data_IF_486028905966
#
_entry.id   IF_486028905966
#
_cell.length_a   1.000
_cell.length_b   1.000
_cell.length_c   1.000
_cell.angle_alpha   90.00
_cell.angle_beta   90.00
_cell.angle_gamma   90.00
#
_symmetry.space_group_name_H-M   'P 1'
#
loop_
_entity.id
_entity.type
_entity.pdbx_description
1 polymer ?
#
# COMPACT_ATOMS: atom_id res chain seq x y z
N UNK A 1 28.41 5.89 16.76
CA UNK A 1 27.15 6.48 17.75
C UNK A 1 25.66 6.12 17.21
N UNK A 2 25.81 5.56 15.85
CA UNK A 2 23.74 5.16 15.88
C UNK A 2 23.71 3.64 16.89
N UNK A 3 24.94 2.38 17.08
CA UNK A 3 25.51 1.59 17.95
C UNK A 3 24.50 2.24 19.60
N UNK A 4 24.96 3.00 20.18
CA UNK A 4 24.63 3.95 21.15
C UNK A 4 23.02 4.11 21.45
N UNK A 5 22.47 3.79 20.20
CA UNK A 5 21.06 4.37 20.22
C UNK A 5 20.19 2.77 20.21
N UNK A 6 20.42 2.01 20.50
CA UNK A 6 20.08 0.88 19.92
C UNK A 6 18.50 0.48 21.23
N UNK A 7 17.89 0.33 20.99
CA UNK A 7 16.61 -0.06 21.94
C UNK A 7 17.19 -1.85 22.70
N UNK A 8 17.00 -1.76 23.60
CA UNK A 8 17.03 -2.82 24.02
C UNK A 8 15.62 -3.56 24.79
N UNK A 9 15.39 -4.45 24.14
CA UNK A 9 14.11 -5.55 24.03
C UNK A 9 13.37 -5.15 25.74
N UNK A 10 14.51 -5.59 26.55
CA UNK A 10 14.06 -5.76 27.77
C UNK A 10 13.31 -4.18 28.50
N UNK A 11 13.99 -3.32 27.23
CA UNK A 11 13.66 -2.12 28.54
C UNK A 11 12.18 -1.32 27.94
N UNK A 12 11.60 -1.94 26.77
CA UNK A 12 10.10 -1.69 25.91
C UNK A 12 9.71 -2.69 26.38
N UNK A 13 8.10 -2.22 26.85
CA UNK A 13 7.07 -2.98 26.88
C UNK A 13 6.31 -3.11 25.96
N UNK A 14 5.77 -2.17 25.01
CA UNK A 14 5.02 -1.98 23.85
C UNK A 14 5.37 -0.51 23.24
N UNK A 15 5.02 -0.10 21.93
CA UNK A 15 4.71 0.53 21.08
C UNK A 15 3.41 0.70 20.91
N UNK A 16 2.93 2.24 20.58
CA UNK A 16 1.94 2.68 20.05
C UNK A 16 2.02 3.70 18.85
N UNK A 17 1.73 3.42 17.70
CA UNK A 17 1.67 4.76 16.49
C UNK A 17 0.45 5.01 16.52
N UNK A 18 -0.11 6.48 16.76
CA UNK A 18 -1.25 6.87 16.06
C UNK A 18 -0.54 7.65 14.81
N UNK A 19 -1.35 7.27 13.57
CA UNK A 19 -1.30 8.01 12.23
C UNK A 19 -2.79 8.18 11.92
N UNK A 20 -2.96 8.99 10.89
CA UNK A 20 -3.85 9.02 9.72
C UNK A 20 -4.23 8.14 8.89
N UNK A 21 -5.31 7.84 8.69
CA UNK A 21 -5.89 6.26 7.88
C UNK A 21 -5.23 6.59 6.55
N UNK A 22 -4.83 7.62 5.67
CA UNK A 22 -4.57 7.68 4.13
C UNK A 22 -5.45 7.33 3.40
N UNK A 23 -6.22 6.55 3.76
CA UNK A 23 -7.64 6.10 3.36
C UNK A 23 -8.62 7.20 3.32
N UNK A 24 -10.14 6.92 2.96
CA UNK A 24 -11.01 7.58 3.35
C UNK A 24 -12.24 6.36 3.90
N UNK A 25 -11.81 5.85 4.46
CA UNK A 25 -12.54 4.39 5.14
C UNK A 25 -13.22 5.34 6.34
N UNK A 26 -12.59 5.11 7.35
CA UNK A 26 -12.97 6.11 8.56
C UNK A 26 -13.84 7.33 8.49
N UNK A 27 -13.09 8.35 7.67
CA UNK A 27 -14.51 9.83 6.98
C UNK A 27 -15.28 9.26 6.60
N UNK A 28 -15.23 7.98 5.38
CA UNK A 28 -17.12 7.80 4.81
C UNK A 28 -17.83 7.34 5.81
N UNK A 29 -16.80 6.34 6.16
CA UNK A 29 -18.07 5.46 7.37
C UNK A 29 -18.54 6.14 9.00
N UNK A 30 -18.00 7.14 8.97
CA UNK A 30 -18.33 8.24 10.77
C UNK A 30 -17.42 7.69 11.02
N UNK A 31 -16.22 6.61 11.36
CA UNK A 31 -15.87 6.08 12.24
C UNK A 31 -14.90 7.30 12.81
N UNK A 32 -14.41 7.13 13.99
CA UNK A 32 -13.71 7.70 15.02
C UNK A 32 -12.27 7.13 14.94
N UNK A 33 -12.06 5.80 15.08
CA UNK A 33 -10.46 4.84 15.34
C UNK A 33 -10.50 3.78 14.23
N UNK A 34 -9.44 3.77 13.66
CA UNK A 34 -8.88 2.17 13.13
C UNK A 34 -8.20 1.91 14.00
N UNK A 35 -8.37 0.48 14.44
CA UNK A 35 -7.67 -0.35 15.04
C UNK A 35 -6.67 -1.55 14.10
N UNK A 36 -5.51 -1.12 13.56
CA UNK A 36 -4.83 -1.56 12.70
C UNK A 36 -3.83 -2.98 13.17
N UNK A 37 -4.75 -3.87 12.37
CA UNK A 37 -4.17 -5.46 12.59
C UNK A 37 -2.98 -5.54 12.31
N UNK A 38 -2.57 -5.15 10.94
CA UNK A 38 -1.56 -6.00 10.15
C UNK A 38 -1.20 -4.20 8.89
N UNK A 39 0.25 -4.34 8.58
CA UNK A 39 0.61 -3.22 7.63
C UNK A 39 0.81 -4.34 6.22
N UNK A 40 0.12 -3.62 5.58
CA UNK A 40 0.42 -4.46 4.11
C UNK A 40 2.01 -4.69 3.38
N UNK A 41 2.39 -6.08 3.44
CA UNK A 41 3.64 -5.87 2.28
C UNK A 41 3.30 -5.11 0.90
N UNK A 42 4.05 -4.89 0.31
CA UNK A 42 4.50 -4.04 -0.85
C UNK A 42 5.29 -5.40 -1.87
N UNK A 43 4.91 -5.63 -3.31
CA UNK A 43 5.77 -5.73 -4.13
C UNK A 43 5.82 -4.47 -5.28
N UNK A 44 6.99 -4.53 -5.77
CA UNK A 44 6.80 -3.45 -6.79
C UNK A 44 7.49 -3.95 -8.14
N UNK A 45 6.73 -4.03 -9.19
CA UNK A 45 7.53 -4.65 -10.73
C UNK A 45 7.20 -3.29 -11.46
N UNK A 46 8.17 -3.69 -12.54
CA UNK A 46 8.48 -3.07 -13.65
C UNK A 46 7.74 -3.78 -14.61
N UNK A 47 7.14 -3.61 -15.66
CA UNK A 47 6.90 -3.97 -16.99
C UNK A 47 7.44 -3.38 -18.07
N UNK A 48 7.87 -4.25 -18.76
CA UNK A 48 8.61 -3.78 -20.18
C UNK A 48 8.27 -4.45 -21.17
N UNK A 49 7.87 -3.63 -22.30
CA UNK A 49 7.09 -4.56 -23.38
C UNK A 49 7.69 -3.90 -24.85
N UNK A 50 8.32 -4.64 -24.75
CA UNK A 50 9.03 -4.36 -26.84
C UNK A 50 8.63 -4.98 -27.96
N UNK A 51 7.98 -4.03 -28.78
CA UNK A 51 7.64 -3.87 -30.00
C UNK A 51 8.33 -3.60 -31.12
N UNK A 52 7.80 -3.29 -32.15
CA UNK A 52 7.84 -2.85 -33.68
C UNK A 52 7.81 -1.54 -33.75
N UNK A 53 9.08 -0.71 -34.17
CA UNK A 53 8.46 0.77 -34.19
C UNK A 53 7.95 1.25 -35.74
N UNK A 54 6.57 1.44 -36.43
CA UNK A 54 6.44 1.82 -37.65
C UNK A 54 5.79 2.75 -37.85
N UNK A 55 5.43 3.45 -39.10
CA UNK A 55 4.54 4.33 -39.60
C UNK A 55 3.11 3.97 -39.30
N UNK A 56 2.43 4.44 -38.44
CA UNK A 56 1.13 4.41 -37.74
C UNK A 56 -0.10 4.14 -39.06
N UNK A 57 0.41 5.14 -40.05
CA UNK A 57 -0.71 5.15 -41.12
C UNK A 57 0.19 4.48 -42.34
N UNK A 58 0.92 3.12 -42.48
CA UNK A 58 1.33 2.42 -43.73
C UNK A 58 1.58 1.26 -42.98
N UNK A 59 1.78 1.08 -41.97
CA UNK A 59 1.42 -0.55 -41.11
C UNK A 59 0.45 -1.00 -40.93
N UNK A 60 -0.28 -2.01 -41.37
CA UNK A 60 -1.58 -3.42 -41.46
C UNK A 60 -1.80 -3.24 -40.03
N UNK A 61 -3.24 -3.69 -39.64
CA UNK A 61 -2.66 -3.80 -37.96
C UNK A 61 -2.92 -5.60 -37.84
N UNK A 62 -2.58 -6.13 -38.85
CA UNK A 62 -2.34 -7.23 -38.29
C UNK A 62 -0.80 -7.76 -38.56
N UNK A 63 -0.05 -6.52 -39.07
CA UNK A 63 1.35 -6.74 -39.18
C UNK A 63 2.08 -6.01 -38.00
N UNK A 64 1.50 -5.15 -37.02
CA UNK A 64 1.53 -4.85 -35.78
C UNK A 64 2.20 -5.35 -34.94
N UNK A 65 3.16 -5.01 -34.44
CA UNK A 65 3.88 -5.56 -32.48
C UNK A 65 3.81 -3.87 -32.20
N UNK A 66 2.48 -3.95 -31.40
CA UNK A 66 2.43 -2.85 -31.06
C UNK A 66 2.47 -2.88 -29.28
N UNK A 67 3.54 -2.13 -28.64
CA UNK A 67 3.44 -2.81 -27.23
C UNK A 67 2.49 -1.85 -26.49
N UNK A 68 1.74 -0.80 -27.34
CA UNK A 68 0.92 0.10 -26.49
C UNK A 68 -0.03 -0.60 -26.38
N UNK A 69 -0.66 -1.48 -27.61
CA UNK A 69 -2.07 -2.29 -27.59
C UNK A 69 -1.44 -3.46 -26.26
N UNK A 70 -0.57 -3.85 -25.93
CA UNK A 70 -0.64 -5.15 -25.23
C UNK A 70 -0.71 -4.79 -23.99
N UNK A 71 -0.10 -3.62 -23.49
CA UNK A 71 -0.03 -3.20 -22.07
C UNK A 71 -1.12 -2.69 -21.74
N UNK A 72 -1.72 -1.77 -22.30
CA UNK A 72 -3.40 -1.65 -22.87
C UNK A 72 -3.92 -2.47 -21.81
N UNK A 73 -4.25 -3.61 -22.81
CA UNK A 73 -4.92 -5.11 -22.16
C UNK A 73 -4.19 -5.69 -21.23
N UNK A 74 -2.91 -5.82 -20.79
CA UNK A 74 -2.70 -6.55 -19.55
C UNK A 74 -2.90 -5.52 -18.14
N UNK A 75 -2.84 -4.04 -18.62
CA UNK A 75 -3.48 -3.18 -17.12
C UNK A 75 -4.76 -3.02 -16.67
N UNK A 76 -5.58 -3.58 -18.27
CA UNK A 76 -7.21 -3.83 -17.96
C UNK A 76 -7.35 -5.45 -17.05
N UNK A 77 -6.83 -6.24 -17.87
CA UNK A 77 -6.75 -7.52 -17.36
C UNK A 77 -6.30 -7.77 -15.35
N UNK A 78 -5.13 -6.95 -15.20
CA UNK A 78 -4.71 -7.22 -13.82
C UNK A 78 -5.71 -6.04 -13.01
N UNK A 79 -5.97 -5.24 -13.71
CA UNK A 79 -7.39 -4.67 -12.74
C UNK A 79 -8.62 -5.67 -12.94
N UNK A 80 -9.40 -6.06 -13.37
CA UNK A 80 -10.25 -6.78 -13.40
C UNK A 80 -9.90 -8.10 -12.45
N UNK A 81 -8.58 -8.90 -12.77
CA UNK A 81 -8.35 -9.99 -12.17
C UNK A 81 -8.23 -9.64 -10.18
N UNK A 82 -7.59 -8.67 -10.25
CA UNK A 82 -7.42 -8.26 -8.65
C UNK A 82 -9.06 -7.86 -8.37
N UNK A 83 -9.78 -7.31 -8.57
CA UNK A 83 -10.79 -6.79 -8.37
C UNK A 83 -11.82 -8.15 -7.98
N UNK A 84 -11.78 -9.17 -8.75
CA UNK A 84 -12.60 -10.63 -8.86
C UNK A 84 -12.09 -11.89 -8.03
N UNK A 85 -10.33 -11.99 -7.92
CA UNK A 85 -9.95 -13.14 -8.01
C UNK A 85 -9.11 -13.00 -6.45
N UNK A 86 -9.02 -12.00 -6.05
CA UNK A 86 -8.04 -12.13 -4.63
C UNK A 86 -8.79 -11.54 -3.39
N UNK A 87 -8.08 -11.13 -2.27
CA UNK A 87 -9.06 -11.32 -1.27
C UNK A 87 -9.00 -8.96 -1.58
N UNK A 88 -9.61 -8.70 -1.08
CA UNK A 88 -10.07 -7.34 -1.24
C UNK A 88 -9.53 -6.13 -0.34
N UNK A 89 -8.16 -6.91 0.48
CA UNK A 89 -6.69 -6.49 0.98
C UNK A 89 -5.88 -6.44 -0.10
N UNK A 90 -5.70 -6.98 -0.95
CA UNK A 90 -4.95 -6.80 -1.84
C UNK A 90 -5.37 -6.05 -2.60
N UNK A 91 -4.37 -4.95 -3.03
CA UNK A 91 -5.07 -4.34 -4.41
C UNK A 91 -3.45 -4.13 -5.30
N UNK A 92 -3.99 -3.61 -6.39
CA UNK A 92 -2.59 -3.47 -7.34
C UNK A 92 -2.78 -2.38 -8.32
N UNK A 93 -1.84 -1.39 -8.31
CA UNK A 93 -1.97 0.17 -9.42
C UNK A 93 -0.94 0.25 -10.09
N UNK A 94 -1.32 0.76 -11.01
CA UNK A 94 -0.07 1.29 -11.85
C UNK A 94 -0.01 2.37 -12.04
N UNK A 95 0.62 3.00 -11.42
CA UNK A 95 0.88 4.79 -11.22
C UNK A 95 2.09 5.10 -12.06
N UNK A 96 2.53 4.65 -12.49
CA UNK A 96 3.39 5.06 -13.92
C UNK A 96 3.48 4.30 -15.08
N UNK A 97 3.49 4.83 -16.36
CA UNK A 97 3.76 4.43 -17.74
C UNK A 97 4.69 5.38 -18.54
N UNK A 98 5.56 5.27 -19.16
CA UNK A 98 6.05 5.22 -20.77
C UNK A 98 6.21 5.07 -21.46
N UNK A 99 6.44 5.52 -22.68
CA UNK A 99 6.34 4.98 -24.07
C UNK A 99 7.41 5.75 -24.99
N UNK A 100 8.09 4.97 -25.73
CA UNK A 100 9.01 5.17 -26.71
C UNK A 100 8.95 4.99 -27.73
N UNK A 101 8.91 6.41 -28.93
CA UNK A 101 9.03 7.61 -28.90
C UNK A 101 7.77 8.23 -28.79
N UNK A 102 6.34 8.02 -27.91
CA UNK A 102 5.73 8.75 -27.50
C UNK A 102 5.44 10.40 -28.74
N UNK A 103 5.03 9.53 -30.25
CA UNK A 103 5.20 10.42 -31.32
C UNK A 103 3.02 9.70 -31.45
N UNK A 104 2.85 10.83 -31.66
CA UNK A 104 1.60 9.66 -32.46
C UNK A 104 1.03 9.55 -33.82
N UNK A 105 1.74 9.79 -34.82
CA UNK A 105 2.40 8.60 -35.62
C UNK A 105 3.03 7.53 -36.09
N UNK A 106 3.66 7.41 -35.06
CA UNK A 106 4.89 6.25 -34.34
C UNK A 106 4.03 5.04 -33.83
N UNK A 107 3.79 3.92 -34.44
CA UNK A 107 3.74 2.53 -33.44
C UNK A 107 4.76 2.75 -32.38
N UNK A 108 5.10 2.37 -31.33
CA UNK A 108 6.06 2.16 -30.41
C UNK A 108 6.85 1.42 -30.34
N UNK A 109 8.33 1.38 -30.28
CA UNK A 109 8.64 0.34 -30.14
C UNK A 109 9.09 -0.63 -28.55
N UNK A 110 8.85 0.85 -27.55
CA UNK A 110 8.88 0.19 -26.04
C UNK A 110 7.64 0.67 -25.06
N UNK A 111 7.05 -0.11 -24.32
CA UNK A 111 6.37 0.77 -23.15
C UNK A 111 6.84 0.15 -22.45
N UNK A 112 6.41 1.07 -20.76
CA UNK A 112 6.84 0.54 -19.82
C UNK A 112 5.87 0.86 -18.52
N UNK A 113 5.86 0.33 -17.40
CA UNK A 113 5.04 0.47 -16.91
C UNK A 113 5.02 -0.24 -15.05
N UNK A 114 4.73 0.56 -14.22
CA UNK A 114 4.81 0.11 -12.58
C UNK A 114 3.52 -0.44 -12.67
N UNK A 115 4.02 -1.63 -11.57
CA UNK A 115 2.81 -2.54 -10.67
C UNK A 115 3.37 -2.52 -9.32
N UNK A 116 2.15 -1.56 -8.17
CA UNK A 116 2.75 -1.69 -7.11
C UNK A 116 1.42 -2.39 -6.11
N UNK A 117 1.81 -4.12 -5.78
CA UNK A 117 1.24 -4.73 -5.54
C UNK A 117 0.71 -4.92 -3.80
N UNK A 118 -0.28 -4.54 -3.22
CA UNK A 118 0.04 -4.58 -1.55
C UNK A 118 -0.80 -5.81 -1.34
N UNK A 119 -0.30 -6.19 -0.08
CA UNK A 119 -1.10 -7.04 -0.07
C UNK A 119 -1.52 -7.63 1.90
N UNK A 120 -2.35 -8.59 2.46
CA UNK A 120 -2.10 -8.63 3.59
C UNK A 120 -1.79 -10.20 3.63
N UNK A 121 -2.45 -10.91 2.38
CA UNK A 121 -2.29 -12.44 2.52
C UNK A 121 -1.39 -12.51 1.43
N UNK A 122 -0.25 -13.44 2.00
CA UNK A 122 1.28 -13.47 0.93
C UNK A 122 0.61 -14.04 -0.29
N UNK A 123 -0.47 -15.18 -0.30
CA UNK A 123 -0.99 -15.95 -1.71
C UNK A 123 -1.24 -14.98 -2.51
N UNK A 124 -2.10 -13.84 -1.96
CA UNK A 124 -2.93 -12.97 -2.71
C UNK A 124 -1.97 -12.48 -3.73
N UNK A 125 -0.69 -11.59 -2.97
CA UNK A 125 0.20 -11.48 -4.25
C UNK A 125 0.51 -12.57 -5.07
N UNK A 126 0.66 -13.99 -4.80
CA UNK A 126 1.23 -14.60 -5.28
C UNK A 126 0.58 -14.99 -6.94
N UNK A 127 -0.84 -15.38 -6.54
CA UNK A 127 -2.08 -14.96 -7.71
C UNK A 127 -1.45 -13.81 -8.32
N UNK A 128 -1.41 -12.71 -8.17
CA UNK A 128 -1.39 -11.82 -9.07
C UNK A 128 -0.32 -11.30 -9.62
N UNK A 129 1.04 -11.84 -9.49
CA UNK A 129 2.08 -11.90 -10.16
C UNK A 129 2.14 -13.46 -11.09
N UNK A 130 1.62 -14.62 -10.46
CA UNK A 130 1.32 -15.70 -11.60
C UNK A 130 0.47 -15.18 -12.96
N UNK A 131 -0.55 -14.76 -12.36
CA UNK A 131 -1.64 -14.12 -13.30
C UNK A 131 -1.03 -13.15 -14.60
N UNK A 132 -0.15 -12.49 -14.10
CA UNK A 132 0.39 -11.29 -14.53
C UNK A 132 1.63 -11.95 -15.76
N UNK A 133 2.11 -13.13 -15.38
CA UNK A 133 2.96 -14.04 -16.17
C UNK A 133 2.35 -14.40 -17.35
N UNK A 134 1.30 -15.53 -16.38
CA UNK A 134 0.70 -16.12 -17.54
C UNK A 134 0.07 -15.14 -18.73
N UNK A 135 -0.61 -14.07 -18.23
CA UNK A 135 -1.03 -13.16 -19.40
C UNK A 135 -0.56 -12.83 -20.25
N UNK A 136 0.66 -12.18 -19.78
CA UNK A 136 1.80 -11.79 -20.13
C UNK A 136 2.64 -12.47 -21.04
N UNK A 137 2.65 -14.32 -21.38
CA UNK A 137 2.79 -15.27 -21.95
C UNK A 137 1.68 -15.14 -23.44
N UNK A 138 0.64 -14.62 -23.40
CA UNK A 138 -0.59 -15.37 -23.81
C UNK A 138 -0.74 -13.75 -24.70
N UNK A 139 -0.08 -12.65 -24.55
CA UNK A 139 -0.22 -11.78 -25.21
C UNK A 139 0.85 -11.73 -25.99
N UNK A 140 2.21 -12.15 -25.84
CA UNK A 140 3.20 -12.61 -26.60
C UNK A 140 2.64 -13.43 -27.58
N UNK A 141 2.30 -14.28 -27.13
CA UNK A 141 2.02 -15.42 -28.50
C UNK A 141 1.00 -14.67 -29.10
N UNK A 142 0.13 -13.93 -28.74
CA UNK A 142 -1.30 -13.36 -29.96
C UNK A 142 -0.56 -12.20 -30.65
N UNK A 143 0.53 -11.82 -29.98
CA UNK A 143 1.06 -9.73 -31.31
C UNK A 143 2.79 -10.15 -31.39
N UNK A 144 3.21 -10.53 -31.17
CA UNK A 144 4.30 -11.33 -31.76
C UNK A 144 5.80 -10.20 -30.43
N UNK A 145 4.95 -9.66 -29.22
CA UNK A 145 5.52 -8.33 -28.74
C UNK A 145 6.74 -9.76 -27.57
N UNK A 146 7.73 -8.53 -26.98
CA UNK A 146 8.33 -9.53 -25.79
C UNK A 146 7.96 -8.79 -24.35
N UNK A 147 7.70 -9.51 -23.45
CA UNK A 147 7.30 -8.85 -22.03
C UNK A 147 8.34 -9.21 -21.06
N UNK A 148 8.80 -8.09 -20.87
CA UNK A 148 10.17 -8.40 -19.51
C UNK A 148 9.43 -8.35 -18.31
N UNK A 149 9.32 -9.01 -16.96
CA UNK A 149 8.21 -8.51 -15.76
C UNK A 149 9.93 -8.26 -15.10
N UNK A 150 10.36 -7.50 -14.09
CA UNK A 150 11.20 -7.08 -13.18
C UNK A 150 11.05 -6.98 -11.82
N UNK A 151 11.23 -7.22 -11.01
CA UNK A 151 10.77 -6.95 -9.37
C UNK A 151 11.79 -5.69 -9.12
N UNK A 152 11.40 -4.89 -8.73
CA UNK A 152 11.86 -3.51 -8.44
C UNK A 152 12.30 -2.85 -7.08
N UNK A 153 11.30 -3.63 -6.08
CA UNK A 153 11.10 -3.92 -4.61
C UNK A 153 10.33 -4.13 -3.65
N UNK A 154 10.49 -5.07 -2.54
CA UNK A 154 9.23 -5.99 -1.75
C UNK A 154 9.54 -5.76 -0.24
N UNK A 155 8.51 -5.47 0.53
CA UNK A 155 8.51 -5.69 1.64
C UNK A 155 7.66 -6.62 1.92
N UNK A 156 7.96 -7.24 3.67
CA UNK A 156 6.83 -8.33 4.18
C UNK A 156 5.69 -7.64 5.00
N UNK A 157 4.59 -8.24 4.30
CA UNK A 157 3.07 -7.85 5.82
C UNK A 157 3.82 -8.50 6.81
N UNK A 158 3.22 -7.38 7.75
CA UNK A 158 3.75 -7.36 9.33
C UNK A 158 2.36 -7.72 9.91
N UNK A 159 2.01 -8.47 10.53
CA UNK A 159 1.00 -8.75 11.61
C UNK A 159 1.59 -7.70 13.02
N UNK A 160 0.54 -7.06 13.21
CA UNK A 160 1.02 -6.10 14.67
C UNK A 160 0.24 -7.17 15.93
N UNK A 161 0.93 -6.78 16.86
CA UNK A 161 0.74 -7.25 18.21
C UNK A 161 -1.26 -7.22 18.92
N UNK A 162 -1.39 -8.60 18.75
CA UNK A 162 -3.31 -9.04 18.87
C UNK A 162 -3.05 -8.35 20.64
N UNK A 163 -2.19 -8.43 21.22
CA UNK A 163 -2.33 -8.35 22.16
C UNK A 163 -2.62 -6.66 22.58
N UNK A 164 -1.66 -6.20 21.90
CA UNK A 164 -1.98 -4.16 22.00
C UNK A 164 -2.78 -3.91 21.04
N UNK A 165 -3.26 -4.44 20.15
CA UNK A 165 -4.34 -4.47 19.28
C UNK A 165 -5.66 -4.28 20.27
N UNK A 166 -6.12 -5.42 20.89
CA UNK A 166 -6.91 -5.91 21.61
C UNK A 166 -7.52 -4.59 23.18
N UNK A 167 -5.99 -4.20 23.37
CA UNK A 167 -6.37 -3.12 24.43
C UNK A 167 -6.55 -1.93 23.43
N UNK A 168 -6.37 -1.36 22.66
CA UNK A 168 -6.59 -0.39 21.84
C UNK A 168 -8.26 -0.71 21.79
N UNK A 169 -9.08 -1.62 21.62
CA UNK A 169 -10.39 -2.09 20.86
C UNK A 169 -10.92 -1.82 22.37
N UNK A 170 -10.62 -2.95 23.56
CA UNK A 170 -11.22 -2.33 24.87
C UNK A 170 -11.09 -1.00 25.07
N UNK A 171 -10.11 0.04 25.33
CA UNK A 171 -10.44 1.57 25.34
C UNK A 171 -11.29 1.97 24.63
N UNK A 172 -10.97 1.73 23.35
CA UNK A 172 -12.05 2.12 22.65
C UNK A 172 -13.70 2.60 22.84
N UNK A 173 -13.88 1.14 22.91
CA UNK A 173 -15.35 0.44 23.33
C UNK A 173 -16.03 1.09 24.50
N UNK A 174 -14.46 1.32 25.58
CA UNK A 174 -14.96 2.39 27.19
C UNK A 174 -15.21 3.47 26.61
N UNK A 175 -14.24 4.18 25.99
CA UNK A 175 -14.83 5.84 25.35
C UNK A 175 -15.82 5.82 24.40
N UNK A 176 -16.68 4.66 24.06
CA UNK A 176 -17.70 4.98 23.30
C UNK A 176 -17.38 5.59 22.13
N UNK A 177 -16.32 5.44 21.34
CA UNK A 177 -15.67 6.01 19.97
C UNK A 177 -16.24 4.88 19.36
N UNK A 178 -16.94 5.64 18.00
CA UNK A 178 -17.20 4.27 16.84
C UNK A 178 -15.71 3.93 16.12
N UNK A 179 -15.55 2.70 16.20
CA UNK A 179 -14.06 1.76 15.54
C UNK A 179 -14.18 0.89 14.46
N UNK A 180 -13.52 0.29 13.76
CA UNK A 180 -13.48 -0.62 12.69
C UNK A 180 -11.94 -1.21 13.03
N UNK A 181 -11.97 -2.67 13.17
CA UNK A 181 -10.76 -3.22 12.67
C UNK A 181 -10.16 -3.31 11.55
N UNK A 182 -8.93 -2.97 10.84
CA UNK A 182 -8.65 -2.86 9.96
C UNK A 182 -6.87 -2.88 9.43
N UNK A 183 -6.40 -2.87 8.53
CA UNK A 183 -5.29 -2.81 7.58
C UNK A 183 -4.71 -1.61 7.22
N UNK A 184 -3.53 -1.46 7.42
CA UNK A 184 -3.01 -0.36 6.52
C UNK A 184 -2.29 -0.82 5.10
N UNK A 185 -2.84 -0.36 4.23
CA UNK A 185 -1.70 -0.42 2.97
C UNK A 185 -0.36 0.72 3.02
N UNK A 186 0.03 1.39 3.81
CA UNK A 186 1.37 2.00 4.00
C UNK A 186 2.40 1.54 4.70
N UNK A 187 3.56 1.82 4.43
CA UNK A 187 4.74 1.28 5.71
C UNK A 187 5.02 2.81 6.27
N UNK A 188 4.75 2.15 7.59
CA UNK A 188 4.92 2.55 8.70
C UNK A 188 6.27 2.83 9.65
N UNK A 189 6.60 3.49 10.82
CA UNK A 189 7.52 3.60 11.38
C UNK A 189 7.63 2.43 12.29
N UNK A 190 6.49 2.52 13.31
CA UNK A 190 5.64 0.86 13.86
C UNK A 190 6.27 -0.75 13.01
N UNK A 191 6.48 -1.18 11.36
CA UNK A 191 6.80 -1.86 10.94
C UNK A 191 8.22 -2.47 11.33
N UNK A 192 9.06 -1.54 11.91
CA UNK A 192 10.34 -1.53 12.22
C UNK A 192 10.67 -1.77 13.42
N UNK A 193 9.71 -1.79 14.34
CA UNK A 193 9.81 -1.70 15.74
C UNK A 193 8.82 -3.19 16.64
N UNK A 194 8.26 -3.67 14.95
CA UNK A 194 8.32 -5.14 15.54
C UNK A 194 9.23 -5.90 16.02
N UNK A 195 10.39 -5.77 15.25
CA UNK A 195 11.16 -6.74 16.21
C UNK A 195 11.88 -6.59 17.29
N UNK A 196 11.68 -5.40 18.20
CA UNK A 196 11.96 -4.95 19.09
C UNK A 196 10.95 -5.34 20.05
N UNK A 197 9.73 -5.04 19.94
CA UNK A 197 8.76 -5.10 21.42
C UNK A 197 7.55 -5.35 20.35
N UNK A 198 6.35 -5.90 21.38
CA UNK A 198 5.15 -6.09 20.72
C UNK A 198 4.36 -4.16 20.76
N UNK A 199 3.58 -4.04 19.55
CA UNK A 199 3.38 -3.02 18.49
C UNK A 199 2.10 -3.08 18.05
N UNK A 200 1.25 -1.42 19.02
CA UNK A 200 -0.07 -1.47 18.05
C UNK A 200 -0.10 -0.10 16.89
N UNK A 201 -0.97 -0.29 16.21
CA UNK A 201 -1.36 0.98 15.88
C UNK A 201 -3.02 1.77 16.08
N UNK A 202 -3.07 3.29 15.74
CA UNK A 202 -4.71 3.25 15.81
C UNK A 202 -4.35 4.44 14.89
N UNK A 203 -5.43 4.55 13.56
CA UNK A 203 -5.93 5.28 12.52
C UNK A 203 -6.72 6.02 13.04
N UNK A 204 -6.60 7.66 12.69
CA UNK A 204 -7.80 8.43 12.87
C UNK A 204 -7.97 8.95 11.17
N UNK A 205 -9.33 9.40 11.27
CA UNK A 205 -9.85 9.64 9.67
C UNK A 205 -9.15 10.84 9.07
N UNK A 206 -8.78 10.89 7.82
CA UNK A 206 -8.24 12.12 7.12
C UNK A 206 -9.27 12.10 6.28
N UNK A 207 -9.37 13.57 6.15
CA UNK A 207 -10.75 13.78 4.60
C UNK A 207 -10.05 13.45 3.38
N UNK A 208 -10.70 12.77 2.16
CA UNK A 208 -10.22 12.97 1.33
C UNK A 208 -8.93 11.79 0.75
N UNK A 209 -8.37 11.50 2.41
CA UNK A 209 -7.37 10.21 2.03
C UNK A 209 -5.95 10.70 1.41
N UNK A 210 -6.32 12.52 0.11
CA UNK A 210 -4.85 12.78 0.15
C UNK A 210 -4.21 13.08 0.80
N UNK A 211 -2.49 12.68 0.32
CA UNK A 211 -1.47 13.40 0.79
C UNK A 211 -0.96 15.03 1.25
N UNK A 212 -1.59 15.74 0.41
CA UNK A 212 -1.32 16.90 0.41
C UNK A 212 -2.17 18.02 0.73
N UNK A 213 -3.33 17.33 1.08
CA UNK A 213 -4.78 18.43 2.25
C UNK A 213 -5.15 17.42 3.13
N UNK A 214 -4.19 17.56 4.39
CA UNK A 214 -4.79 16.45 5.00
C UNK A 214 -5.19 17.10 6.06
N UNK A 215 -7.00 17.58 6.42
CA UNK A 215 -7.31 17.92 7.25
C UNK A 215 -8.11 17.19 7.89
N UNK A 216 -7.54 17.32 9.33
CA UNK A 216 -8.09 16.77 10.60
C UNK A 216 -9.49 17.21 10.83
N UNK A 217 -10.76 16.78 10.86
CA UNK A 217 -12.02 16.77 11.45
C UNK A 217 -12.33 15.94 12.70
N UNK A 218 -11.64 16.55 14.02
CA UNK A 218 -11.52 16.12 15.08
C UNK A 218 -12.70 16.43 15.71
N UNK A 219 -14.00 16.31 14.90
CA UNK A 219 -15.50 16.37 16.32
C UNK A 219 -14.97 16.21 17.75
N UNK A 220 -13.82 15.47 18.17
CA UNK A 220 -13.92 15.40 19.89
C UNK A 220 -12.93 16.04 20.14
N UNK A 221 -11.75 16.47 19.27
CA UNK A 221 -10.34 16.72 20.03
C UNK A 221 -10.38 18.48 20.64
N UNK A 222 -11.66 19.31 19.84
CA UNK A 222 -11.01 20.90 20.23
C UNK A 222 -11.52 21.37 21.34
N UNK A 223 -11.21 20.48 22.18
CA UNK A 223 -11.64 21.44 23.91
C UNK A 223 -10.19 21.04 24.81
N UNK A 224 -9.74 20.56 24.71
CA UNK A 224 -7.99 20.46 25.78
C UNK A 224 -6.85 19.89 25.78
N UNK A 225 -6.72 20.31 24.09
CA UNK A 225 -5.22 20.79 23.97
C UNK A 225 -4.99 21.77 22.86
N UNK A 226 -4.21 23.33 23.56
CA UNK A 226 -4.31 24.17 22.40
C UNK A 226 -2.91 23.74 21.99
N UNK A 227 -2.09 23.03 21.79
CA UNK A 227 -0.58 22.32 21.40
C UNK A 227 -0.19 21.39 20.60
N UNK A 228 -1.09 21.08 19.86
CA UNK A 228 -1.00 20.24 18.92
C UNK A 228 -0.95 20.47 17.15
N UNK A 229 -0.29 21.57 17.11
CA UNK A 229 0.01 22.09 15.39
C UNK A 229 1.59 21.23 14.70
N UNK A 230 1.11 20.77 14.36
CA UNK A 230 2.75 20.42 13.39
C UNK A 230 3.29 19.47 13.06
N UNK A 231 2.92 17.89 14.08
CA UNK A 231 3.86 16.82 13.59
C UNK A 231 2.43 15.85 13.07
N UNK A 232 2.37 15.10 11.85
CA UNK A 232 1.21 14.12 11.62
C UNK A 232 1.58 12.45 12.24
N UNK A 233 2.86 12.79 13.20
CA UNK A 233 3.35 11.13 13.47
C UNK A 233 3.38 11.78 15.22
N UNK A 234 2.43 10.70 15.93
CA UNK A 234 3.19 10.77 17.32
C UNK A 234 3.00 8.95 17.85
N UNK A 235 4.15 8.59 18.04
CA UNK A 235 5.03 7.57 18.20
C UNK A 235 5.33 7.39 19.73
N UNK A 236 4.55 6.49 20.52
CA UNK A 236 4.71 6.91 22.40
C UNK A 236 5.13 5.42 22.50
N UNK A 237 6.39 5.29 23.19
CA UNK A 237 6.92 4.23 23.36
C UNK A 237 7.08 4.07 25.33
N UNK A 238 6.57 3.20 25.50
CA UNK A 238 6.22 2.48 26.96
C UNK A 238 7.29 1.56 27.51
N UNK A 239 8.14 2.33 28.63
CA UNK A 239 9.15 1.59 29.34
C UNK A 239 8.80 0.62 30.30
N UNK A 240 9.32 -0.20 30.38
CA UNK A 240 9.27 -1.39 31.87
C UNK A 240 9.60 -0.01 32.73
N UNK A 241 9.33 -0.10 34.02
CA UNK A 241 9.44 0.59 35.20
C UNK A 241 8.51 1.80 35.47
N UNK A 242 7.67 2.47 34.90
CA UNK A 242 6.49 2.91 35.10
C UNK A 242 5.42 2.51 36.21
N UNK A 243 5.80 2.21 37.39
CA UNK A 243 5.00 2.42 38.74
C UNK A 243 4.18 3.56 38.78
N UNK A 244 2.42 3.08 38.10
CA UNK A 244 1.27 3.94 37.99
C UNK A 244 0.74 4.31 36.99
N UNK A 245 0.13 3.35 36.86
CA UNK A 245 -1.15 3.60 35.38
C UNK A 245 -2.00 2.55 35.89
N UNK A 246 -3.44 3.49 36.20
CA UNK A 246 -4.38 2.78 37.10
C UNK A 246 -5.18 1.76 35.80
#
# INVERSE_FOLDING_TARGET
EVEKCRLNPSDVYAMVEMHIEQGAVLDKEGLTIGVVQAIAGMYTYRIIIHGSSDHAGSTPMDMRRDPMTAAAKLICDIEEYVKRNVYHTTVATIGEIECQPNKPNVIPQKVQFSVDIRYVHQDGMERVISFIREKGKKIEAETGVVIEIAEVGKSKCIQLSQRIAGIIEEVTVEKGYPYKCMNSGAVHDAAMITEVTDVGMIFVPSVDGRSHRRVYRGRGYQKRSGHFAGNSKTAGVIKKGAEGLP
#
